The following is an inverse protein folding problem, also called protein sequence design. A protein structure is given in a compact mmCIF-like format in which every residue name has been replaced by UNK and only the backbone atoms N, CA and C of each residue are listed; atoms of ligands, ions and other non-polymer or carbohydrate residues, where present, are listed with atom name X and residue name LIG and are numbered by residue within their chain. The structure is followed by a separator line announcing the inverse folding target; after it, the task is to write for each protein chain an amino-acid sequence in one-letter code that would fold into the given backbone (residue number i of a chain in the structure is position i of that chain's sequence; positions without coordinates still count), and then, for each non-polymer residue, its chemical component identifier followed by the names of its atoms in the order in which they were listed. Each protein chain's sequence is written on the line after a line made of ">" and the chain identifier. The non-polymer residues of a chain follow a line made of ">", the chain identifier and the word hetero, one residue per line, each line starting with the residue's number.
data_IF_656102068369
#
_entry.id   IF_656102068369
#
_cell.length_a   1.000
_cell.length_b   1.000
_cell.length_c   1.000
_cell.angle_alpha   90.00
_cell.angle_beta   90.00
_cell.angle_gamma   90.00
#
_symmetry.space_group_name_H-M   'P 1'
#
loop_
_entity.id
_entity.type
_entity.pdbx_description
1 polymer ?
#
# COMPACT_ATOMS: atom_id res chain seq x y z
N UNK A 1 -9.70 -0.89 7.77
CA UNK A 1 -8.70 -1.69 7.89
C UNK A 1 -7.54 -1.52 8.20
N UNK A 2 -7.00 -2.47 9.38
CA UNK A 2 -5.80 -1.91 10.09
C UNK A 2 -5.02 -2.70 9.68
N UNK A 3 -3.58 -2.35 9.30
CA UNK A 3 -1.72 -3.45 9.28
C UNK A 3 -0.95 -2.99 9.89
N UNK A 4 -0.12 -4.10 10.48
CA UNK A 4 1.34 -3.83 11.43
C UNK A 4 2.34 -3.98 10.20
N UNK A 5 3.65 -3.31 10.33
CA UNK A 5 4.65 -3.74 9.87
C UNK A 5 5.50 -3.68 10.84
N UNK A 6 7.03 -4.62 11.23
CA UNK A 6 7.51 -4.82 12.19
C UNK A 6 8.13 -3.13 12.30
N UNK A 7 8.30 -2.61 12.91
CA UNK A 7 9.05 -1.20 13.82
C UNK A 7 9.80 -1.35 15.07
N UNK A 8 10.88 -0.66 15.08
CA UNK A 8 11.46 -0.05 16.57
C UNK A 8 10.66 0.54 17.56
N UNK A 9 9.92 1.60 17.06
CA UNK A 9 8.40 2.10 17.61
C UNK A 9 7.40 2.50 16.79
N UNK A 10 6.46 3.03 17.65
CA UNK A 10 5.50 3.12 16.68
C UNK A 10 5.45 4.13 15.75
N UNK A 11 4.52 4.27 14.63
CA UNK A 11 4.15 5.37 13.57
C UNK A 11 3.55 5.07 12.51
N UNK A 12 3.44 5.87 11.70
CA UNK A 12 2.00 6.08 10.85
C UNK A 12 2.84 5.46 9.42
N UNK A 13 2.88 4.04 8.95
CA UNK A 13 3.48 3.75 7.42
C UNK A 13 2.77 4.04 6.60
N UNK A 14 1.43 4.28 6.03
CA UNK A 14 0.59 4.84 5.07
C UNK A 14 -0.86 4.70 5.85
N UNK A 15 -2.32 5.50 4.67
CA UNK A 15 -2.97 5.53 4.90
C UNK A 15 -3.74 5.24 3.42
N UNK A 16 -4.40 4.52 3.30
CA UNK A 16 -5.10 4.12 2.26
C UNK A 16 -6.72 3.98 1.91
N UNK A 17 -6.99 4.63 0.77
CA UNK A 17 -7.98 4.93 -0.22
C UNK A 17 -8.36 4.28 -1.08
N UNK A 18 -9.68 3.39 -0.67
CA UNK A 18 -10.27 2.91 -1.57
C UNK A 18 -11.08 4.00 -2.93
N UNK A 19 -10.81 3.07 -3.91
CA UNK A 19 -11.13 4.26 -5.04
C UNK A 19 -11.97 2.97 -5.80
N UNK A 20 -12.70 3.20 -6.54
CA UNK A 20 -13.63 2.80 -7.39
C UNK A 20 -13.51 1.48 -8.30
N UNK A 21 -12.24 1.84 -8.77
CA UNK A 21 -11.78 1.44 -10.08
C UNK A 21 -9.92 1.27 -10.01
N UNK A 22 -9.45 0.34 -11.02
CA UNK A 22 -7.74 0.67 -11.16
C UNK A 22 -7.59 2.08 -12.02
N UNK A 23 -8.79 2.57 -12.78
CA UNK A 23 -8.75 3.86 -13.85
C UNK A 23 -8.37 5.26 -12.62
N UNK A 24 -9.58 4.81 -11.62
CA UNK A 24 -9.25 5.59 -10.26
C UNK A 24 -7.64 5.90 -9.32
N UNK A 25 -7.55 4.74 -9.44
CA UNK A 25 -5.95 4.45 -8.86
C UNK A 25 -4.72 5.60 -9.41
N UNK A 26 -4.75 5.11 -10.76
CA UNK A 26 -4.41 5.61 -11.96
C UNK A 26 -4.31 7.32 -12.27
N UNK A 27 -5.74 7.66 -11.82
CA UNK A 27 -5.85 9.12 -12.02
C UNK A 27 -5.74 9.77 -10.55
N UNK A 28 -5.45 9.27 -9.66
CA UNK A 28 -5.24 9.65 -8.32
C UNK A 28 -3.54 9.77 -8.21
N UNK A 29 -3.24 8.74 -8.86
CA UNK A 29 -1.44 9.14 -8.64
C UNK A 29 -1.29 10.04 -9.77
N UNK A 30 -1.98 10.22 -10.78
CA UNK A 30 -1.69 11.49 -11.80
C UNK A 30 -1.78 12.73 -11.19
N UNK A 31 -3.38 12.93 -10.31
CA UNK A 31 -3.85 13.99 -9.53
C UNK A 31 -2.17 14.74 -8.65
N UNK A 32 -2.18 13.62 -8.02
CA UNK A 32 -0.86 14.01 -7.29
C UNK A 32 0.59 14.16 -7.99
N UNK A 33 0.75 13.50 -9.09
CA UNK A 33 2.14 13.65 -9.12
C UNK A 33 1.85 15.38 -10.34
N UNK A 34 0.80 15.67 -11.08
CA UNK A 34 0.21 17.09 -11.51
C UNK A 34 0.65 18.12 -10.63
N UNK A 35 0.70 17.80 -9.22
CA UNK A 35 0.84 18.81 -7.89
C UNK A 35 2.27 18.36 -7.27
N UNK A 36 3.13 18.15 -7.81
CA UNK A 36 4.64 17.92 -8.05
C UNK A 36 5.10 16.65 -6.83
N UNK A 37 3.84 15.79 -6.40
CA UNK A 37 4.30 14.55 -5.47
C UNK A 37 4.44 13.34 -6.70
N UNK A 38 5.75 12.91 -6.82
CA UNK A 38 5.84 11.75 -7.85
C UNK A 38 6.54 10.86 -7.24
N UNK A 39 6.78 11.35 -6.29
CA UNK A 39 8.28 10.11 -5.88
C UNK A 39 6.67 8.93 -4.58
N UNK A 40 7.13 7.60 -4.70
CA UNK A 40 5.85 6.34 -4.83
C UNK A 40 6.42 5.69 -4.99
N UNK A 41 5.44 4.50 -5.19
CA UNK A 41 5.12 3.29 -5.57
C UNK A 41 4.45 2.69 -6.18
N UNK A 42 4.30 2.07 -7.06
CA UNK A 42 3.14 1.51 -8.11
C UNK A 42 3.12 2.19 -9.45
N UNK A 43 2.28 2.17 -10.48
CA UNK A 43 1.35 0.93 -10.06
C UNK A 43 1.38 -0.54 -9.79
N UNK A 44 0.60 -1.15 -9.58
CA UNK A 44 1.38 -2.76 -8.88
C UNK A 44 0.04 -3.59 -8.04
N UNK A 45 0.39 -5.03 -8.46
CA UNK A 45 -1.30 -5.50 -7.72
C UNK A 45 -0.29 -5.89 -6.49
N UNK A 46 -0.89 -6.49 -5.55
CA UNK A 46 -0.42 -7.21 -3.81
C UNK A 46 -0.34 -8.54 -4.23
N UNK A 47 0.33 -8.98 -3.58
CA UNK A 47 -0.38 -10.56 -3.06
C UNK A 47 -1.35 -10.55 -2.21
N UNK A 48 -0.62 -10.28 -0.87
CA UNK A 48 -1.97 -9.92 -0.16
C UNK A 48 -3.10 -8.91 -0.18
N UNK A 49 -4.06 -9.10 0.18
CA UNK A 49 -5.78 -8.58 0.10
C UNK A 49 -5.57 -8.52 -1.25
N UNK A 50 -4.69 -8.74 -2.46
CA UNK A 50 -4.86 -8.86 -4.14
C UNK A 50 -5.48 -7.72 -4.30
N UNK A 51 -5.37 -6.57 -4.57
CA UNK A 51 -5.55 -5.07 -4.68
C UNK A 51 -4.82 -4.59 -5.20
N UNK A 52 -5.22 -3.38 -6.56
CA UNK A 52 -4.06 -2.54 -7.14
C UNK A 52 -4.11 -1.59 -6.58
N UNK A 53 -2.65 -0.84 -6.19
CA UNK A 53 -1.97 0.37 -5.33
C UNK A 53 -1.41 0.81 -5.72
N UNK A 54 -1.43 2.26 -6.02
CA UNK A 54 -0.28 3.24 -6.22
C UNK A 54 -0.18 4.08 -5.01
N UNK A 55 0.84 4.12 -4.02
CA UNK A 55 1.57 5.16 -3.24
C UNK A 55 2.30 6.24 -3.17
N UNK A 56 1.55 7.15 -3.13
CA UNK A 56 2.65 8.61 -2.86
C UNK A 56 2.93 8.74 -1.77
N UNK A 57 4.35 9.09 -1.42
CA UNK A 57 5.21 9.46 -0.71
C UNK A 57 4.38 11.10 -0.31
N UNK A 58 4.05 11.04 0.90
CA UNK A 58 3.79 12.42 1.59
C UNK A 58 5.05 13.18 2.29
N UNK A 59 4.67 14.15 2.55
CA UNK A 59 5.88 15.24 3.52
C UNK A 59 6.25 14.97 4.67
N UNK A 60 5.65 14.00 5.54
CA UNK A 60 5.89 13.49 6.46
C UNK A 60 7.01 12.45 6.71
N UNK A 61 7.21 11.79 5.49
CA UNK A 61 7.99 10.43 5.21
C UNK A 61 7.05 9.22 4.76
N UNK A 62 5.80 9.22 5.55
CA UNK A 62 4.42 8.15 5.50
C UNK A 62 4.44 8.21 3.55
N UNK A 63 2.96 7.43 3.39
CA UNK A 63 2.13 7.39 2.38
C UNK A 63 1.01 7.41 2.25
N UNK A 64 0.27 8.35 1.34
CA UNK A 64 -1.03 7.69 0.92
C UNK A 64 -1.05 6.89 -0.53
N UNK A 65 -1.76 5.53 -0.17
CA UNK A 65 -1.98 4.53 -0.78
C UNK A 65 -3.47 5.00 -1.86
N UNK A 66 -3.84 5.07 -3.28
CA UNK A 66 -5.06 4.72 -3.74
C UNK A 66 -4.74 3.33 -4.16
N UNK A 67 -6.10 2.77 -3.42
CA UNK A 67 -6.13 1.05 -3.84
C UNK A 67 -7.33 0.73 -4.47
N UNK A 68 -7.73 -0.43 -4.83
CA UNK A 68 -8.86 -0.41 -5.29
C UNK A 68 -8.99 -2.28 -5.13
N UNK A 69 -10.60 -2.98 -5.15
CA UNK A 69 -10.63 -4.05 -5.62
C UNK A 69 -9.56 -5.43 -4.54
N UNK A 70 -9.77 -5.13 -3.43
CA UNK A 70 -9.06 -5.53 -2.51
C UNK A 70 -10.03 -6.53 -1.99
N UNK A 71 -9.70 -8.18 -1.75
CA UNK A 71 -10.34 -8.75 -1.66
C UNK A 71 -10.77 -8.96 0.04
N UNK A 72 -12.36 -9.40 0.49
CA UNK A 72 -13.17 -9.15 1.51
C UNK A 72 -13.56 -10.44 2.09
N UNK A 73 -12.98 -10.69 3.34
CA UNK A 73 -13.46 -12.01 3.73
C UNK A 73 -14.71 -11.49 4.93
N UNK A 74 -16.26 -11.88 4.77
CA UNK A 74 -17.19 -11.78 5.68
C UNK A 74 -16.78 -12.38 6.71
N UNK A 75 -17.98 -10.96 7.93
CA UNK A 75 -17.30 -11.98 9.05
C UNK A 75 -18.18 -13.40 9.48
N UNK A 76 -18.92 -13.80 8.55
CA UNK A 76 -19.42 -15.15 8.85
C UNK A 76 -18.76 -15.99 8.01
N UNK A 77 -17.42 -15.58 7.13
CA UNK A 77 -16.58 -17.03 6.87
C UNK A 77 -15.92 -17.60 7.90
N UNK A 78 -15.60 -18.73 7.96
CA UNK A 78 -14.55 -19.23 8.20
C UNK A 78 -13.52 -19.42 7.14
N UNK A 79 -12.68 -18.61 7.92
CA UNK A 79 -11.48 -17.85 7.45
C UNK A 79 -10.47 -18.16 8.24
N UNK A 80 -9.40 -19.28 7.96
CA UNK A 80 -8.36 -19.43 8.03
C UNK A 80 -7.26 -18.55 7.75
N UNK A 81 -6.55 -18.06 8.73
CA UNK A 81 -5.25 -17.30 9.01
C UNK A 81 -4.31 -18.01 8.94
N UNK A 82 -3.12 -17.51 7.58
CA UNK A 82 -2.09 -18.51 6.98
C UNK A 82 -0.62 -17.03 7.46
N UNK A 83 0.79 -17.66 7.47
CA UNK A 83 1.95 -17.24 7.45
C UNK A 83 2.15 -17.17 6.03
N UNK A 84 2.77 -16.53 5.30
CA UNK A 84 3.28 -16.30 3.83
C UNK A 84 4.74 -15.97 4.24
N UNK A 85 5.75 -16.47 3.57
CA UNK A 85 6.61 -16.35 3.27
C UNK A 85 7.26 -14.87 2.50
N UNK A 86 7.78 -13.96 3.11
CA UNK A 86 8.37 -12.86 2.71
C UNK A 86 8.78 -12.94 1.02
N UNK A 87 9.36 -13.13 0.44
CA UNK A 87 9.30 -13.63 -0.81
C UNK A 87 8.11 -13.29 -1.64
N UNK A 88 6.87 -14.45 -1.17
CA UNK A 88 5.58 -14.52 -2.05
C UNK A 88 4.80 -13.78 -1.42
N UNK A 89 4.35 -13.00 -0.67
CA UNK A 89 3.79 -11.99 0.26
C UNK A 89 3.58 -10.41 0.19
N UNK A 90 4.45 -9.95 -0.68
CA UNK A 90 4.34 -8.20 -0.94
C UNK A 90 3.66 -8.07 -2.42
N UNK A 91 4.05 -8.24 -3.65
CA UNK A 91 3.19 -7.81 -4.53
C UNK A 91 3.41 -8.71 -5.65
N UNK A 92 2.15 -8.94 -6.97
CA UNK A 92 2.62 -9.98 -7.98
C UNK A 92 3.50 -9.09 -8.98
N UNK A 93 2.80 -8.15 -9.26
CA UNK A 93 3.61 -7.23 -10.29
C UNK A 93 3.85 -5.43 -10.13
N UNK A 94 4.86 -4.49 -10.53
CA UNK A 94 4.54 -3.55 -10.51
C UNK A 94 6.28 -3.05 -10.64
N UNK A 95 6.88 -2.07 -10.36
CA UNK A 95 8.13 -1.80 -10.30
C UNK A 95 8.90 -2.34 -8.58
N UNK A 96 9.82 -2.22 -9.16
CA UNK A 96 10.87 -2.72 -7.53
C UNK A 96 9.88 -1.60 -6.47
N UNK A 97 10.41 -1.63 -5.10
CA UNK A 97 9.15 -0.92 -4.01
C UNK A 97 10.85 0.22 -3.68
N UNK A 98 10.82 1.29 -3.79
CA UNK A 98 11.87 1.96 -2.98
C UNK A 98 12.42 1.12 -2.00
N UNK A 99 13.89 1.07 -1.37
CA UNK A 99 14.53 0.76 -0.65
C UNK A 99 14.39 1.34 0.70
N UNK A 100 13.85 2.31 0.91
CA UNK A 100 13.18 2.72 2.36
C UNK A 100 11.85 2.76 2.26
N UNK A 101 10.82 1.91 1.71
CA UNK A 101 9.43 1.88 2.30
C UNK A 101 9.21 1.65 3.16
N UNK A 102 9.43 0.47 3.73
CA UNK A 102 9.24 0.10 5.55
C UNK A 102 9.87 0.71 6.42
N UNK A 103 10.75 2.02 5.98
CA UNK A 103 11.59 2.60 6.90
C UNK A 103 10.36 3.65 7.67
N UNK A 104 10.35 3.21 9.26
CA UNK A 104 9.80 4.59 9.34
C UNK A 104 10.48 5.73 10.72
N UNK A 105 9.99 6.47 9.72
CA UNK A 105 10.83 8.42 10.00
C UNK A 105 10.34 8.85 11.50
N UNK A 106 9.12 8.44 11.97
CA UNK A 106 8.80 8.84 13.32
C UNK A 106 9.65 8.52 14.43
N UNK A 107 10.53 7.24 13.93
CA UNK A 107 11.44 6.12 14.99
C UNK A 107 12.80 7.40 15.25
N UNK A 108 13.18 7.84 14.46
CA UNK A 108 13.95 8.72 14.06
C UNK A 108 14.13 9.86 14.26
#
# INVERSE_FOLDING_TARGET
>A
MLAFVKSSAPGLHHTSWDVPLIDNVGQGAMQMADKGFSRGWGLGRHVLGSNFFHYIRDPWGSYAEYSCDIDYIPAEMDWESKDHDPEDSFYIWGPTPPDDFARNYEAE
#
